data_IF_609639576097
#
_entry.id   IF_609639576097
#
_cell.length_a   1.000
_cell.length_b   1.000
_cell.length_c   1.000
_cell.angle_alpha   90.00
_cell.angle_beta   90.00
_cell.angle_gamma   90.00
#
_symmetry.space_group_name_H-M   'P 1'
#
loop_
_entity.id
_entity.type
_entity.pdbx_description
1 polymer ?
#
# COMPACT_ATOMS: atom_id res chain seq x y z
N UNK A 1 -8.43 -12.93 6.99
CA UNK A 1 -7.44 -13.33 7.57
C UNK A 1 -6.17 -12.54 7.16
N UNK A 2 -5.37 -11.88 8.26
CA UNK A 2 -4.09 -11.15 8.16
C UNK A 2 -3.07 -11.67 7.70
N UNK A 3 -2.51 -11.33 6.22
CA UNK A 3 -1.61 -11.74 5.48
C UNK A 3 -0.37 -10.73 5.61
N UNK A 4 0.76 -11.27 6.27
CA UNK A 4 1.83 -11.09 6.85
C UNK A 4 2.83 -10.90 5.15
N UNK A 5 2.64 -9.79 4.74
CA UNK A 5 3.97 -9.59 3.42
C UNK A 5 4.96 -8.77 3.42
N UNK A 6 5.73 -8.91 2.81
CA UNK A 6 6.70 -7.72 2.43
C UNK A 6 6.76 -6.73 1.56
N UNK A 7 6.97 -5.81 2.16
CA UNK A 7 6.40 -4.48 0.51
C UNK A 7 6.93 -5.08 -0.82
N UNK A 8 7.99 -5.95 -0.87
CA UNK A 8 8.35 -6.37 -2.35
C UNK A 8 6.93 -7.52 -2.79
N UNK A 9 6.82 -8.20 -1.74
CA UNK A 9 5.87 -9.60 -2.35
C UNK A 9 4.44 -8.79 -2.66
N UNK A 10 4.06 -7.93 -1.67
CA UNK A 10 2.76 -6.85 -1.43
C UNK A 10 2.82 -5.83 -3.07
N UNK A 11 3.68 -5.38 -2.87
CA UNK A 11 4.14 -4.55 -4.50
C UNK A 11 3.69 -5.41 -5.31
N UNK A 12 4.83 -6.51 -5.61
CA UNK A 12 4.45 -7.91 -6.69
C UNK A 12 2.87 -7.90 -6.58
N UNK A 13 2.03 -8.22 -5.88
CA UNK A 13 0.67 -8.72 -5.89
C UNK A 13 -0.10 -7.43 -6.57
N UNK A 14 -0.02 -6.46 -6.16
CA UNK A 14 -0.48 -5.12 -6.20
C UNK A 14 -0.53 -4.82 -7.45
N UNK A 15 1.08 -4.94 -8.07
CA UNK A 15 1.26 -4.52 -9.53
C UNK A 15 1.65 -3.17 -9.11
N UNK A 16 1.97 -2.82 -7.86
CA UNK A 16 2.49 -1.51 -7.64
C UNK A 16 4.19 -1.46 -7.39
N UNK A 17 5.18 -0.32 -7.36
CA UNK A 17 6.03 -0.25 -6.98
C UNK A 17 6.41 -0.37 -5.56
N UNK A 18 7.89 -0.96 -5.39
CA UNK A 18 8.07 -0.95 -3.47
C UNK A 18 7.94 0.28 -3.25
N UNK A 19 8.41 1.21 -3.54
CA UNK A 19 8.40 2.56 -3.38
C UNK A 19 7.09 3.13 -3.32
N UNK A 20 6.30 3.13 -4.16
CA UNK A 20 4.97 3.60 -4.05
C UNK A 20 4.24 2.81 -2.66
N UNK A 21 4.18 1.37 -2.54
CA UNK A 21 3.59 1.06 -1.86
C UNK A 21 3.68 1.64 -0.58
N UNK A 22 5.13 1.71 0.03
CA UNK A 22 5.90 2.37 0.89
C UNK A 22 5.34 3.33 1.29
N UNK A 23 5.36 4.83 0.14
CA UNK A 23 4.55 5.79 0.19
C UNK A 23 2.86 5.90 1.00
N UNK A 24 1.87 4.39 0.59
CA UNK A 24 0.88 4.56 0.60
C UNK A 24 0.58 3.26 2.32
N UNK A 25 1.19 2.96 2.85
CA UNK A 25 2.15 2.91 4.15
C UNK A 25 2.15 3.91 4.56
N UNK A 26 3.04 4.71 4.72
CA UNK A 26 3.07 5.98 5.11
C UNK A 26 1.99 6.95 5.37
N UNK A 27 1.30 7.02 4.20
CA UNK A 27 0.30 7.71 4.22
C UNK A 27 -1.29 7.46 5.12
N UNK A 28 -0.99 6.09 5.20
CA UNK A 28 -2.14 4.93 5.61
C UNK A 28 -3.05 5.07 5.25
N UNK A 29 -3.07 5.18 3.79
CA UNK A 29 -3.50 4.15 2.31
C UNK A 29 -3.61 2.61 2.27
N UNK A 30 -2.58 2.42 2.82
CA UNK A 30 -2.84 0.62 3.09
C UNK A 30 -2.74 0.07 4.45
N UNK A 31 -3.60 -0.81 4.85
CA UNK A 31 -3.02 -1.18 6.19
C UNK A 31 -2.02 -2.25 6.11
N UNK A 32 -0.96 -1.68 6.70
CA UNK A 32 0.54 -1.98 6.96
C UNK A 32 1.33 -1.57 8.79
N UNK A 33 2.15 -2.19 9.15
CA UNK A 33 2.72 -2.10 10.08
C UNK A 33 4.31 -1.86 10.10
N UNK A 34 4.65 -1.20 10.76
CA UNK A 34 6.21 -1.36 10.94
C UNK A 34 6.69 -2.40 12.00
N UNK A 35 7.48 -3.42 11.32
CA UNK A 35 8.00 -4.51 12.86
C UNK A 35 9.69 -4.04 12.35
N UNK A 36 10.21 -3.95 13.24
CA UNK A 36 11.75 -4.06 13.82
C UNK A 36 12.61 -2.99 12.67
N UNK A 37 11.84 -1.79 12.31
CA UNK A 37 12.15 -1.12 11.02
C UNK A 37 11.71 -1.19 9.58
N UNK A 38 11.33 -2.44 10.16
CA UNK A 38 10.83 -2.69 7.91
C UNK A 38 9.14 -2.74 7.76
N UNK A 39 8.62 -2.04 6.84
CA UNK A 39 7.13 -2.32 6.46
C UNK A 39 6.76 -3.51 6.15
N UNK A 40 5.30 -3.83 6.64
CA UNK A 40 4.93 -4.98 6.31
C UNK A 40 3.63 -4.72 5.79
N UNK A 41 3.13 -5.51 4.80
CA UNK A 41 1.90 -5.18 4.89
C UNK A 41 0.53 -6.00 5.14
N UNK A 42 -0.03 -5.86 6.22
CA UNK A 42 -1.10 -7.07 6.61
C UNK A 42 -2.34 -7.02 5.91
N UNK A 43 -2.91 -6.08 5.05
CA UNK A 43 -3.83 -6.90 4.10
C UNK A 43 -3.50 -5.86 2.44
N UNK A 44 -4.08 -6.59 1.71
CA UNK A 44 -4.13 -6.74 0.25
C UNK A 44 -5.42 -5.50 -0.44
N UNK A 45 -6.40 -5.37 0.66
CA UNK A 45 -7.66 -5.15 0.02
C UNK A 45 -6.97 -3.40 -0.40
N UNK A 46 -6.59 -2.72 -1.66
CA UNK A 46 -5.83 -2.00 -1.38
C UNK A 46 -6.84 -1.52 -2.26
N UNK A 47 -8.19 -0.73 -2.80
CA UNK A 47 -9.15 -0.38 -3.42
C UNK A 47 -7.75 0.73 -4.22
N UNK A 48 -7.99 1.29 -5.39
CA UNK A 48 -7.00 2.83 -5.91
C UNK A 48 -8.34 3.04 -6.16
N UNK A 49 -8.04 4.29 -5.06
CA UNK A 49 -9.12 5.56 -4.83
C UNK A 49 -8.25 6.50 -6.27
N UNK A 50 -8.40 6.52 -7.28
CA UNK A 50 -8.05 7.23 -8.04
C UNK A 50 -9.48 8.45 -7.82
N UNK A 51 -9.01 9.55 -7.31
CA UNK A 51 -9.62 10.62 -7.37
C UNK A 51 -8.95 11.52 -8.38
N UNK A 52 -10.29 11.54 -9.28
CA UNK A 52 -10.25 12.14 -10.67
C UNK A 52 -10.67 13.63 -9.98
N UNK A 53 -9.66 14.08 -9.73
CA UNK A 53 -9.94 15.81 -9.68
C UNK A 53 -10.65 16.42 -10.69
N UNK A 54 -11.66 16.36 -10.08
CA UNK A 54 -12.87 17.29 -11.08
C UNK A 54 -12.28 18.27 -11.51
N UNK A 55 -11.91 18.82 -12.38
CA UNK A 55 -11.40 19.91 -13.23
C UNK A 55 -12.93 20.65 -13.48
N UNK A 56 -12.91 21.69 -12.47
CA UNK A 56 -14.02 22.29 -12.87
C UNK A 56 -13.43 23.68 -13.31
N UNK A 57 -13.86 24.25 -13.97
CA UNK A 57 -12.93 25.29 -14.85
C UNK A 57 -13.21 25.59 -16.32
#
# INVERSE_FOLDING_TARGET
>A
MEILLSVREAAGKLGLSERHLRLLLEKGEVKGKKLGGTWVVLSLDYIRKKKRKKVGG
#
